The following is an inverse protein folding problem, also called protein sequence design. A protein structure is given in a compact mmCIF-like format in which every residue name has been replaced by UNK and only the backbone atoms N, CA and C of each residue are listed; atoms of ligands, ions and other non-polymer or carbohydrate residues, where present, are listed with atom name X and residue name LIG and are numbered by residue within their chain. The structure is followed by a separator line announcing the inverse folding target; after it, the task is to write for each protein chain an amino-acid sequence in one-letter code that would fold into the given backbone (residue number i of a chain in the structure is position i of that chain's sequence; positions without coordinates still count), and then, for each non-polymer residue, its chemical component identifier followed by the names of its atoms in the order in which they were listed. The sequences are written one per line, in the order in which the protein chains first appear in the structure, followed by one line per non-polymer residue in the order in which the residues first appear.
data_IF_087188396869
#
_entry.id   IF_087188396869
#
_cell.length_a   1.000
_cell.length_b   1.000
_cell.length_c   1.000
_cell.angle_alpha   90.00
_cell.angle_beta   90.00
_cell.angle_gamma   90.00
#
_symmetry.space_group_name_H-M   'P 1'
#
loop_
_entity.id
_entity.type
_entity.pdbx_description
1 polymer ?
#
# COMPACT_ATOMS: atom_id res chain seq x y z
N UNK A 1 16.17 13.12 8.56
CA UNK A 1 16.37 14.41 7.51
C UNK A 1 16.50 13.58 5.85
N UNK A 2 14.96 13.92 5.62
CA UNK A 2 15.07 13.83 4.15
C UNK A 2 15.63 14.33 3.17
N UNK A 3 16.75 13.14 2.81
CA UNK A 3 17.87 14.06 1.47
C UNK A 3 17.47 14.09 0.03
N UNK A 4 16.23 13.32 -0.56
CA UNK A 4 15.87 13.67 -1.83
C UNK A 4 13.96 13.52 -1.66
N UNK A 5 13.78 14.18 -2.57
CA UNK A 5 11.78 14.07 -2.51
C UNK A 5 11.68 12.68 -3.15
N UNK A 6 10.89 12.84 -2.06
CA UNK A 6 10.34 10.73 -2.05
C UNK A 6 9.47 10.86 -3.36
N UNK A 7 9.06 9.64 -3.59
CA UNK A 7 8.89 8.86 -4.79
C UNK A 7 7.65 8.21 -4.13
N UNK A 8 6.98 8.00 -5.44
CA UNK A 8 5.66 7.32 -5.12
C UNK A 8 5.53 6.54 -6.35
N UNK A 9 5.48 5.35 -6.79
CA UNK A 9 5.23 4.47 -7.83
C UNK A 9 3.95 3.88 -7.50
N UNK A 10 2.50 4.15 -8.40
CA UNK A 10 1.47 4.02 -8.71
C UNK A 10 1.52 2.68 -9.27
N UNK A 11 0.47 1.59 -9.66
CA UNK A 11 -0.04 0.95 -10.15
C UNK A 11 -1.46 1.34 -11.07
N UNK A 12 -1.79 1.10 -12.38
CA UNK A 12 -2.95 1.77 -12.63
C UNK A 12 -4.06 0.81 -12.26
N UNK A 13 -4.79 2.02 -12.41
CA UNK A 13 -6.28 1.74 -11.50
C UNK A 13 -5.94 2.61 -10.01
N UNK A 14 -4.78 2.63 -9.40
CA UNK A 14 -4.78 3.17 -8.13
C UNK A 14 -5.63 4.46 -7.65
N UNK A 15 -6.32 4.53 -7.58
CA UNK A 15 -7.35 6.15 -6.94
C UNK A 15 -6.79 6.85 -6.05
N UNK A 16 -5.34 6.20 -4.83
CA UNK A 16 -4.88 7.24 -4.00
C UNK A 16 -4.39 8.29 -4.61
N UNK A 17 -4.57 9.75 -3.55
CA UNK A 17 -4.71 11.18 -3.99
C UNK A 17 -3.47 11.26 -3.34
N UNK A 18 -2.16 11.78 -3.97
CA UNK A 18 -0.90 12.26 -3.46
C UNK A 18 -0.98 13.73 -3.73
N UNK A 19 0.26 14.34 -2.94
CA UNK A 19 0.32 16.19 -3.36
C UNK A 19 1.66 16.28 -4.05
N UNK A 20 1.09 16.35 -5.05
CA UNK A 20 2.40 16.63 -6.33
C UNK A 20 3.56 17.36 -5.93
N UNK A 21 3.27 18.34 -4.64
CA UNK A 21 4.08 19.37 -4.52
C UNK A 21 4.93 18.69 -3.53
N UNK A 22 4.27 17.82 -2.89
CA UNK A 22 5.67 16.89 -1.72
C UNK A 22 6.19 15.78 -1.93
N UNK A 23 5.78 15.17 -3.34
CA UNK A 23 6.16 13.82 -3.89
C UNK A 23 5.92 13.66 -5.43
N UNK A 24 7.13 13.38 -5.74
CA UNK A 24 7.15 12.84 -7.33
C UNK A 24 6.06 11.24 -7.79
N UNK A 25 5.09 11.10 -8.23
CA UNK A 25 4.25 10.22 -8.85
C UNK A 25 5.18 9.75 -9.96
N UNK A 26 5.74 8.51 -9.82
CA UNK A 26 5.71 7.74 -10.87
C UNK A 26 4.81 6.55 -11.39
N UNK A 27 4.26 6.05 -12.36
CA UNK A 27 3.45 5.38 -13.25
C UNK A 27 4.65 4.37 -13.59
N UNK A 28 4.09 2.85 -13.31
CA UNK A 28 4.90 1.51 -13.69
C UNK A 28 4.06 0.30 -14.33
N UNK A 29 3.02 0.77 -13.92
CA UNK A 29 1.99 0.26 -14.52
C UNK A 29 1.34 -1.09 -13.62
N UNK A 30 2.29 -1.85 -12.60
CA UNK A 30 2.37 -3.03 -11.96
C UNK A 30 2.66 -2.63 -10.54
N UNK A 31 3.91 -2.16 -10.50
CA UNK A 31 4.46 -1.75 -9.22
C UNK A 31 3.94 -0.54 -8.26
N UNK A 32 3.77 -0.89 -7.55
CA UNK A 32 3.28 -0.07 -6.15
C UNK A 32 4.35 0.11 -5.04
N UNK A 33 5.02 1.36 -4.60
CA UNK A 33 5.72 1.64 -3.41
C UNK A 33 6.20 2.97 -2.94
N UNK A 34 6.18 3.70 -2.09
CA UNK A 34 6.83 4.45 -1.66
C UNK A 34 8.30 4.32 -0.81
N UNK A 35 9.08 5.25 -1.83
CA UNK A 35 10.30 5.66 -1.69
C UNK A 35 11.00 6.43 -0.63
N UNK A 36 11.70 6.95 -0.21
CA UNK A 36 12.50 7.94 0.78
C UNK A 36 13.81 7.66 0.60
N UNK A 37 14.53 8.37 0.06
CA UNK A 37 15.83 8.68 0.94
C UNK A 37 16.00 9.67 1.64
N UNK A 38 16.65 8.98 2.73
CA UNK A 38 17.12 9.24 4.12
C UNK A 38 18.90 9.85 4.63
N UNK A 39 19.03 10.72 5.04
CA UNK A 39 20.62 10.83 5.44
C UNK A 39 20.61 10.39 7.05
N UNK A 40 21.29 9.20 7.49
CA UNK A 40 21.09 8.99 8.95
C UNK A 40 22.90 8.66 9.22
N UNK A 41 23.20 9.90 10.08
CA UNK A 41 24.50 9.15 10.76
C UNK A 41 25.78 9.53 9.27
N UNK A 42 25.43 10.16 8.38
CA UNK A 42 26.11 10.04 7.34
C UNK A 42 26.33 9.34 6.20
N UNK A 43 24.97 8.54 6.07
CA UNK A 43 24.97 7.21 5.46
C UNK A 43 23.63 7.77 4.59
N UNK A 44 23.68 7.74 3.17
CA UNK A 44 22.43 7.64 2.57
C UNK A 44 21.54 5.87 2.98
N UNK A 45 20.41 6.31 3.31
CA UNK A 45 19.54 4.92 3.53
C UNK A 45 18.00 5.40 2.48
N UNK A 46 17.82 4.05 1.64
CA UNK A 46 16.49 4.07 0.64
C UNK A 46 15.36 3.49 1.99
N UNK A 47 14.61 3.95 2.43
CA UNK A 47 12.92 3.17 2.78
C UNK A 47 12.59 3.17 1.90
N UNK A 48 11.79 2.00 1.58
CA UNK A 48 10.57 1.47 1.23
C UNK A 48 9.44 1.20 1.90
N UNK A 49 8.25 1.46 1.83
CA UNK A 49 7.05 1.90 2.14
C UNK A 49 6.30 0.88 1.41
N UNK A 50 5.53 -0.22 1.50
CA UNK A 50 4.63 -1.09 0.49
C UNK A 50 3.91 -2.07 1.84
N UNK A 51 2.88 -2.57 1.52
CA UNK A 51 2.15 -3.37 1.99
C UNK A 51 2.91 -4.81 2.29
N UNK A 52 2.29 -5.30 2.81
CA UNK A 52 2.67 -6.69 3.38
C UNK A 52 2.32 -8.03 2.02
N UNK A 53 1.23 -7.13 1.15
CA UNK A 53 0.71 -8.46 -0.07
C UNK A 53 1.49 -7.49 -0.98
N UNK A 54 1.54 -6.46 -1.27
CA UNK A 54 3.11 -5.66 -2.09
C UNK A 54 4.39 -6.72 -2.10
N UNK A 55 4.90 -6.81 -0.56
CA UNK A 55 6.00 -7.23 -0.56
C UNK A 55 6.21 -8.55 -0.78
N UNK A 56 4.65 -9.45 -0.83
CA UNK A 56 4.90 -10.83 -1.09
C UNK A 56 4.67 -10.98 -2.39
N UNK A 57 4.38 -10.28 -3.52
CA UNK A 57 4.51 -10.41 -4.66
C UNK A 57 5.93 -10.09 -5.35
N UNK A 58 6.25 -9.12 -4.74
CA UNK A 58 7.67 -8.63 -5.16
C UNK A 58 8.84 -9.50 -4.73
N UNK A 59 8.73 -10.49 -3.79
CA UNK A 59 9.74 -11.20 -3.76
C UNK A 59 9.36 -12.32 -4.46
N UNK A 60 8.07 -12.84 -4.60
CA UNK A 60 8.05 -13.75 -5.73
C UNK A 60 8.00 -13.53 -7.08
N UNK A 61 8.21 -12.58 -7.37
CA UNK A 61 8.33 -11.79 -8.89
C UNK A 61 10.07 -11.78 -9.13
N UNK A 62 11.01 -11.18 -7.98
CA UNK A 62 12.17 -11.35 -8.11
C UNK A 62 12.45 -12.71 -8.10
N UNK A 63 12.20 -13.22 -7.42
CA UNK A 63 12.97 -14.97 -7.57
C UNK A 63 12.08 -15.70 -8.47
N UNK A 64 10.85 -15.56 -8.85
CA UNK A 64 10.62 -16.44 -10.26
C UNK A 64 10.63 -15.71 -11.68
N UNK A 65 10.43 -14.65 -11.36
CA UNK A 65 10.41 -13.87 -12.91
C UNK A 65 11.66 -13.56 -13.47
N UNK A 66 11.88 -12.60 -12.50
CA UNK A 66 13.47 -11.58 -12.54
C UNK A 66 14.56 -11.88 -11.96
N UNK A 67 16.01 -12.31 -12.83
CA UNK A 67 16.15 -11.59 -13.34
C UNK A 67 16.49 -12.88 -14.77
N UNK A 68 15.69 -13.85 -14.27
CA UNK A 68 16.04 -15.48 -15.43
C UNK A 68 15.17 -15.65 -16.24
N UNK A 69 13.73 -15.50 -16.17
CA UNK A 69 12.92 -15.70 -16.46
C UNK A 69 11.67 -14.68 -16.94
N UNK A 70 12.31 -13.34 -17.24
CA UNK A 70 11.76 -11.72 -17.42
C UNK A 70 11.26 -11.97 -18.91
N UNK A 71 11.61 -13.37 -19.70
CA UNK A 71 11.07 -13.17 -20.98
C UNK A 71 10.24 -14.21 -21.32
N UNK A 72 9.70 -14.78 -20.24
CA UNK A 72 9.08 -16.10 -20.05
C UNK A 72 7.61 -15.51 -20.20
N UNK A 73 6.46 -15.01 -21.19
CA UNK A 73 5.64 -14.81 -21.75
C UNK A 73 4.08 -15.40 -20.18
N UNK A 74 4.34 -16.61 -19.81
CA UNK A 74 3.68 -17.03 -19.16
C UNK A 74 3.41 -17.07 -17.65
N UNK A 75 5.31 -16.67 -17.22
CA UNK A 75 5.11 -16.35 -16.07
C UNK A 75 5.06 -14.87 -15.23
N UNK A 76 5.09 -14.36 -16.44
CA UNK A 76 4.98 -12.46 -16.28
C UNK A 76 3.43 -12.90 -16.19
N UNK A 77 2.67 -13.34 -17.33
CA UNK A 77 1.26 -13.28 -16.96
C UNK A 77 1.03 -13.46 -15.63
N UNK A 78 1.47 -14.80 -15.27
CA UNK A 78 0.70 -15.28 -13.80
C UNK A 78 1.63 -14.23 -12.72
N UNK A 79 2.74 -13.54 -12.80
CA UNK A 79 3.23 -12.29 -11.90
C UNK A 79 2.16 -10.92 -11.84
N UNK A 80 1.69 -10.81 -13.30
CA UNK A 80 0.75 -9.80 -13.21
C UNK A 80 -0.52 -10.02 -12.72
N UNK A 81 -0.82 -11.23 -12.64
CA UNK A 81 -1.91 -12.13 -11.75
C UNK A 81 -2.25 -11.65 -10.37
N UNK A 82 -0.72 -12.37 -9.81
CA UNK A 82 -0.16 -12.19 -8.65
C UNK A 82 -0.80 -10.64 -8.32
N UNK A 83 0.01 -9.80 -8.78
CA UNK A 83 0.03 -8.48 -8.48
C UNK A 83 -1.24 -7.70 -8.25
N UNK A 84 -2.12 -8.36 -9.14
CA UNK A 84 -4.31 -7.87 -9.34
C UNK A 84 -4.55 -8.99 -8.19
N UNK A 85 -3.98 -9.68 -7.71
CA UNK A 85 -4.98 -10.28 -6.71
C UNK A 85 -3.89 -9.53 -5.19
N UNK A 86 -2.77 -9.11 -4.93
CA UNK A 86 -2.02 -8.46 -4.02
C UNK A 86 -3.22 -7.17 -3.87
N UNK A 87 -3.48 -6.31 -5.09
CA UNK A 87 -3.87 -5.28 -4.96
C UNK A 87 -5.82 -5.20 -4.48
N UNK A 88 -6.18 -6.65 -4.62
CA UNK A 88 -7.81 -6.78 -4.26
C UNK A 88 -7.15 -7.38 -2.88
N UNK A 89 -6.54 -7.51 -2.54
CA UNK A 89 -6.30 -7.87 -0.67
C UNK A 89 -6.31 -6.55 0.08
N UNK A 90 -4.93 -5.96 -0.49
CA UNK A 90 -5.28 -4.18 -0.34
C UNK A 90 -6.47 -3.27 0.06
N UNK A 91 -6.86 -3.69 -1.19
CA UNK A 91 -8.69 -2.98 -1.27
C UNK A 91 -9.60 -3.69 -0.01
N UNK A 92 -9.55 -4.85 -0.04
CA UNK A 92 -10.40 -5.92 0.93
C UNK A 92 -9.89 -5.12 2.40
N UNK A 93 -8.89 -5.41 2.68
CA UNK A 93 -7.84 -4.82 4.15
C UNK A 93 -8.45 -3.03 4.25
N UNK A 94 -8.95 -2.41 3.35
CA UNK A 94 -9.01 -0.55 3.45
C UNK A 94 -10.65 -1.05 3.79
N UNK A 95 -11.34 -1.85 3.27
CA UNK A 95 -12.64 -2.28 3.95
C UNK A 95 -13.16 -2.44 5.14
N UNK A 96 -12.24 -3.84 5.92
CA UNK A 96 -12.28 -4.22 6.93
C UNK A 96 -11.81 -2.94 7.71
N UNK A 97 -10.75 -2.00 7.87
CA UNK A 97 -10.51 -0.99 8.52
C UNK A 97 -11.72 -0.01 8.62
N UNK A 98 -12.57 0.34 7.63
CA UNK A 98 -13.48 0.76 7.23
C UNK A 98 -14.82 0.15 8.21
N UNK A 99 -14.79 -0.93 7.72
CA UNK A 99 -16.57 -1.75 9.20
C UNK A 99 -15.80 -1.33 10.36
N UNK A 100 -14.28 -2.03 10.52
CA UNK A 100 -14.49 -1.63 12.29
C UNK A 100 -14.69 -0.23 12.58
N UNK A 101 -14.41 0.80 12.23
CA UNK A 101 -14.10 2.28 12.59
C UNK A 101 -15.71 2.46 12.34
N UNK A 102 -16.38 2.13 11.83
CA UNK A 102 -17.90 2.25 11.78
C UNK A 102 -18.99 1.57 12.89
N UNK A 103 -18.01 0.79 13.42
CA UNK A 103 -18.29 -0.53 13.99
C UNK A 103 -18.30 0.33 15.71
N UNK A 104 -17.26 1.06 15.49
CA UNK A 104 -17.05 1.61 16.98
C UNK A 104 -17.32 2.94 17.18
N UNK A 105 -17.82 3.33 15.86
CA UNK A 105 -18.16 4.82 16.36
C UNK A 105 -20.05 4.19 16.82
N UNK A 106 -20.43 3.15 16.07
CA UNK A 106 -22.00 2.92 16.35
C UNK A 106 -21.68 2.23 17.53
N UNK A 107 -21.12 2.00 18.42
CA UNK A 107 -20.95 0.98 19.37
C UNK A 107 -20.64 2.16 20.83
N UNK A 108 -20.07 3.46 20.57
CA UNK A 108 -19.77 4.67 21.17
C UNK A 108 -21.03 5.60 21.31
N UNK A 109 -21.76 5.30 20.32
CA UNK A 109 -23.11 6.25 19.65
C UNK A 109 -24.20 5.45 20.79
N UNK A 110 -24.33 3.93 20.85
CA UNK A 110 -25.10 2.84 21.34
C UNK A 110 -24.66 3.23 23.00
N UNK A 111 -23.23 3.45 23.28
CA UNK A 111 -23.57 3.62 24.97
C UNK A 111 -23.71 5.21 25.25
N UNK A 112 -23.51 5.61 24.78
CA UNK A 112 -23.89 7.39 25.48
C UNK A 112 -26.13 7.24 25.40
N UNK A 113 -26.26 6.35 23.94
CA UNK A 113 -27.75 6.78 24.51
C UNK A 113 -28.18 5.78 25.58
N UNK A 114 -27.44 4.89 26.19
CA UNK A 114 -27.72 4.11 27.13
C UNK A 114 -27.59 4.73 28.46
N UNK A 115 -26.60 5.71 28.67
CA UNK A 115 -26.12 6.65 29.79
C UNK A 115 -26.78 7.85 29.58
N UNK A 116 -27.59 8.63 28.88
CA UNK A 116 -28.73 9.10 28.98
C UNK A 116 -30.06 8.71 29.29
N UNK A 117 -30.59 7.70 29.31
CA UNK A 117 -31.58 6.70 29.74
C UNK A 117 -31.44 6.59 31.12
N UNK A 118 -30.34 6.36 31.67
CA UNK A 118 -30.13 5.93 33.11
C UNK A 118 -30.08 7.08 33.61
N UNK A 119 -30.13 8.91 33.27
CA UNK A 119 -29.96 9.46 34.21
C UNK A 119 -31.58 10.19 33.90
N UNK A 120 -32.51 9.84 33.49
CA UNK A 120 -33.97 9.89 33.55
C UNK A 120 -34.27 9.28 34.22
#
# INVERSE_FOLDING_TARGET
YIAERPKVYRRNGDTRIYDEKLIDIKSDGIYRSLHYIIKYKGYYVEIQGRTLFEEGWSEIDHDIVYPYYKDDEMLKDFSTLLNRLSGMADEMSSYFRRMRSVREEQGLLAHHSLEDKKEK
#
